data_IF_976429224461
#
_entry.id   IF_976429224461
#
_cell.length_a   1.000
_cell.length_b   1.000
_cell.length_c   1.000
_cell.angle_alpha   90.00
_cell.angle_beta   90.00
_cell.angle_gamma   90.00
#
_symmetry.space_group_name_H-M   'P 1'
#
loop_
_entity.id
_entity.type
_entity.pdbx_description
1 polymer ?
#
# COMPACT_ATOMS: atom_id res chain seq x y z
N UNK A 1 -16.28 38.42 22.21
CA UNK A 1 -15.26 36.83 22.22
C UNK A 1 -16.05 36.12 21.21
N UNK A 2 -15.30 35.80 19.93
CA UNK A 2 -16.15 35.13 18.91
C UNK A 2 -15.10 34.45 18.51
N UNK A 3 -15.73 33.05 18.35
CA UNK A 3 -15.59 31.86 18.22
C UNK A 3 -13.89 31.42 16.94
N UNK A 4 -13.06 31.06 17.23
CA UNK A 4 -11.97 30.36 16.06
C UNK A 4 -13.01 29.39 15.19
N UNK A 5 -13.02 29.92 13.59
CA UNK A 5 -13.49 29.05 12.93
C UNK A 5 -12.25 28.37 12.22
N UNK A 6 -11.85 26.60 13.32
CA UNK A 6 -11.47 25.87 12.75
C UNK A 6 -11.92 25.55 11.16
N UNK A 7 -10.52 25.62 10.26
CA UNK A 7 -10.84 25.13 8.79
C UNK A 7 -11.25 23.47 9.42
N UNK A 8 -12.46 23.47 8.60
CA UNK A 8 -13.00 21.52 8.74
C UNK A 8 -11.86 21.18 7.83
N UNK A 9 -10.90 20.34 7.90
CA UNK A 9 -10.03 19.65 6.95
C UNK A 9 -11.51 18.62 6.38
N UNK A 10 -11.58 18.69 4.78
CA UNK A 10 -12.73 17.82 4.41
C UNK A 10 -11.68 16.67 4.66
N UNK A 11 -12.24 15.53 5.12
CA UNK A 11 -11.72 14.10 5.46
C UNK A 11 -12.28 13.60 4.31
N UNK A 12 -11.41 12.79 3.09
CA UNK A 12 -11.71 12.48 1.75
C UNK A 12 -12.86 10.93 2.75
N UNK A 13 -13.24 10.58 1.69
CA UNK A 13 -13.83 9.38 2.34
C UNK A 13 -12.82 8.19 1.70
N UNK A 14 -13.26 7.36 2.90
CA UNK A 14 -12.40 6.13 2.79
C UNK A 14 -11.74 4.95 1.86
N UNK A 15 -12.70 5.30 0.98
CA UNK A 15 -13.09 4.46 -0.38
C UNK A 15 -11.71 5.17 -1.39
N UNK A 16 -11.67 6.64 -1.45
CA UNK A 16 -10.93 7.46 -2.34
C UNK A 16 -9.77 7.42 -1.74
N UNK A 17 -9.05 6.84 -0.52
CA UNK A 17 -7.52 6.69 0.17
C UNK A 17 -7.25 5.61 -0.80
N UNK A 18 -7.89 4.47 -0.19
CA UNK A 18 -8.11 3.12 -0.77
C UNK A 18 -7.65 3.12 -2.14
N UNK A 19 -8.37 3.78 -3.13
CA UNK A 19 -8.10 3.90 -4.14
C UNK A 19 -7.00 4.27 -5.24
N UNK A 20 -6.55 5.65 -4.56
CA UNK A 20 -5.24 6.13 -5.02
C UNK A 20 -4.26 4.85 -4.71
N UNK A 21 -4.12 4.59 -3.12
CA UNK A 21 -3.11 3.53 -2.63
C UNK A 21 -2.57 1.93 -3.87
N UNK A 22 -4.56 1.78 -4.08
CA UNK A 22 -4.39 0.72 -4.81
C UNK A 22 -3.63 1.06 -6.38
N UNK A 23 -4.11 2.05 -6.55
CA UNK A 23 -3.52 3.05 -8.02
C UNK A 23 -1.78 3.12 -8.33
N UNK A 24 -1.51 4.29 -6.97
CA UNK A 24 0.02 4.05 -6.80
C UNK A 24 0.29 2.55 -6.38
N UNK A 25 -0.10 1.28 -6.03
CA UNK A 25 0.45 0.39 -6.09
C UNK A 25 0.36 -0.67 -7.69
N UNK A 26 0.08 -0.27 -8.15
CA UNK A 26 0.25 -0.65 -9.35
C UNK A 26 1.32 0.08 -10.40
N UNK A 27 1.05 0.78 -10.26
CA UNK A 27 2.51 2.24 -10.49
C UNK A 27 3.98 1.58 -10.37
N UNK A 28 3.94 1.58 -8.62
CA UNK A 28 5.08 1.43 -8.36
C UNK A 28 5.96 -0.02 -8.63
N UNK A 29 4.25 -1.34 -8.91
CA UNK A 29 5.04 -2.63 -9.88
C UNK A 29 5.24 -2.55 -10.66
N UNK A 30 5.48 -1.27 -11.72
CA UNK A 30 5.73 -1.60 -13.14
C UNK A 30 7.77 -1.15 -13.18
N UNK A 31 8.11 -0.71 -11.58
CA UNK A 31 9.11 0.14 -11.63
C UNK A 31 10.45 -0.71 -10.54
N UNK A 32 9.74 -2.18 -10.28
CA UNK A 32 10.76 -3.03 -9.58
C UNK A 32 11.90 -3.34 -10.43
N UNK A 33 12.88 -3.57 -9.35
CA UNK A 33 13.21 -3.53 -7.81
C UNK A 33 12.97 -2.31 -6.94
N UNK A 34 13.28 -0.94 -7.60
CA UNK A 34 13.49 -0.06 -6.41
C UNK A 34 12.86 0.09 -5.75
N UNK A 35 11.41 0.10 -5.46
CA UNK A 35 10.36 -0.07 -4.48
C UNK A 35 10.08 -1.08 -3.50
N UNK A 36 10.92 -2.18 -3.61
CA UNK A 36 10.13 -3.16 -2.87
C UNK A 36 9.19 -2.53 -1.45
N UNK A 37 10.22 -1.82 -0.45
CA UNK A 37 9.81 -1.33 0.98
C UNK A 37 7.97 -0.78 0.56
N UNK A 38 8.24 0.33 -0.27
CA UNK A 38 6.68 0.77 -0.84
C UNK A 38 6.09 -0.31 -0.86
N UNK A 39 6.11 -0.58 -1.75
CA UNK A 39 5.19 -2.01 -2.31
C UNK A 39 4.55 -3.01 -1.40
N UNK A 40 5.60 -3.14 -0.66
CA UNK A 40 4.63 -4.52 0.43
C UNK A 40 4.31 -3.56 1.32
N UNK A 41 4.63 -2.62 2.10
CA UNK A 41 3.51 -1.44 2.87
C UNK A 41 2.46 -0.95 2.53
N UNK A 42 2.12 -0.49 1.08
CA UNK A 42 0.62 -0.42 0.43
C UNK A 42 0.28 -2.01 0.57
N UNK A 43 0.79 -2.88 -0.05
CA UNK A 43 0.08 -4.49 0.59
C UNK A 43 -0.80 -4.59 1.31
N UNK A 44 0.17 -4.37 2.38
CA UNK A 44 -0.21 -4.59 4.30
C UNK A 44 -0.97 -3.72 4.38
N UNK A 45 -1.44 -2.60 3.48
CA UNK A 45 -2.91 -1.29 4.47
C UNK A 45 -3.62 -2.22 3.44
N UNK A 46 -3.58 -1.94 2.35
CA UNK A 46 -4.75 -2.50 1.56
C UNK A 46 -5.24 -4.23 1.42
N UNK A 47 -4.39 -4.92 1.81
CA UNK A 47 -4.83 -6.55 2.71
C UNK A 47 -6.29 -6.10 4.07
N UNK A 48 -5.21 -5.28 4.93
CA UNK A 48 -6.35 -5.12 6.00
C UNK A 48 -7.28 -4.12 5.46
N UNK A 49 -7.79 -3.27 4.45
CA UNK A 49 -8.54 -2.60 3.47
C UNK A 49 -9.29 -3.60 2.76
N UNK A 50 -9.12 -4.99 2.72
CA UNK A 50 -9.51 -5.91 2.11
C UNK A 50 -9.61 -5.18 0.36
N UNK A 51 -8.74 -4.88 -0.09
CA UNK A 51 -8.58 -4.01 -1.75
C UNK A 51 -7.75 -5.07 -2.39
N UNK A 52 -6.83 -5.94 -1.51
CA UNK A 52 -5.96 -6.56 -1.69
C UNK A 52 -6.77 -8.12 -0.91
N UNK A 53 -5.96 -9.62 -1.15
CA UNK A 53 -6.33 -10.29 -0.62
C UNK A 53 -5.43 -11.81 -0.80
N UNK A 54 -4.52 -11.98 0.54
CA UNK A 54 -3.78 -12.74 -0.05
C UNK A 54 -4.19 -14.26 -0.47
N UNK A 55 -3.72 -14.98 -1.29
CA UNK A 55 -4.24 -16.62 -1.75
C UNK A 55 -3.47 -17.24 -1.35
N UNK A 56 -1.78 -17.53 -1.46
CA UNK A 56 -0.73 -17.87 -1.66
C UNK A 56 0.05 -17.39 -0.93
N UNK A 57 1.17 -18.03 -0.06
CA UNK A 57 2.54 -17.37 -0.11
C UNK A 57 3.39 -19.46 -0.16
N UNK A 58 4.59 -18.02 -1.13
CA UNK A 58 5.21 -19.24 -1.78
C UNK A 58 7.12 -18.50 -1.31
N UNK A 59 8.14 -19.62 -1.28
CA UNK A 59 9.15 -19.26 -1.16
C UNK A 59 9.62 -19.13 -2.73
N UNK A 60 10.68 -18.45 -3.18
CA UNK A 60 11.60 -18.37 -4.26
C UNK A 60 12.61 -17.50 -4.38
N UNK A 61 13.87 -17.86 -4.57
CA UNK A 61 15.57 -17.52 -4.19
C UNK A 61 15.72 -17.18 -2.87
N UNK A 62 15.00 -17.51 -2.12
CA UNK A 62 15.44 -17.38 -0.54
C UNK A 62 14.54 -16.19 0.21
N UNK A 63 13.88 -16.16 -0.47
CA UNK A 63 12.87 -14.94 0.12
C UNK A 63 11.49 -15.29 -0.08
N UNK A 64 10.80 -14.88 0.73
CA UNK A 64 9.10 -15.28 0.87
C UNK A 64 8.26 -14.12 -0.27
N UNK A 65 7.43 -14.63 -0.75
CA UNK A 65 6.41 -13.97 -1.81
C UNK A 65 5.14 -14.50 -1.63
N UNK A 66 4.10 -13.33 -1.31
CA UNK A 66 2.94 -13.75 -1.79
C UNK A 66 1.64 -12.79 -3.08
N UNK A 67 0.80 -14.09 -3.34
CA UNK A 67 0.36 -13.71 -4.52
C UNK A 67 -1.29 -13.24 -3.97
N UNK A 68 -1.29 -11.90 -4.05
CA UNK A 68 -2.79 -10.92 -3.80
C UNK A 68 -3.60 -10.84 -4.69
N UNK A 69 -4.53 -11.19 -4.58
CA UNK A 69 -5.87 -10.64 -5.64
C UNK A 69 -6.25 -9.80 -4.98
N UNK A 70 -6.89 -9.14 -6.59
CA UNK A 70 -7.51 -7.74 -6.50
C UNK A 70 -8.72 -8.46 -6.37
N UNK A 71 -9.85 -7.59 -5.81
CA UNK A 71 -11.10 -8.23 -5.54
C UNK A 71 -11.52 -7.53 -6.84
N UNK A 72 -12.87 -8.37 -7.58
CA UNK A 72 -13.91 -7.75 -8.76
C UNK A 72 -13.31 -7.42 -9.56
N UNK A 73 -11.50 -7.66 -10.05
CA UNK A 73 -10.51 -6.51 -11.28
C UNK A 73 -9.91 -8.44 -11.72
N UNK A 74 -10.39 -9.54 -11.15
CA UNK A 74 -9.93 -10.66 -11.72
C UNK A 74 -8.06 -10.59 -11.69
N UNK A 75 -7.64 -10.06 -11.16
CA UNK A 75 -6.37 -9.57 -11.65
C UNK A 75 -5.55 -10.22 -10.35
N UNK A 76 -3.94 -11.02 -10.34
CA UNK A 76 -3.43 -10.99 -9.15
C UNK A 76 -1.74 -10.22 -9.32
N UNK A 77 -1.71 -9.82 -7.55
CA UNK A 77 -0.13 -9.29 -7.93
C UNK A 77 0.52 -9.93 -7.31
N UNK A 78 2.10 -10.47 -7.52
CA UNK A 78 3.27 -10.90 -6.68
C UNK A 78 3.92 -10.30 -6.09
N UNK A 79 4.34 -10.00 -4.46
CA UNK A 79 4.72 -9.14 -3.83
C UNK A 79 5.36 -9.88 -3.20
N UNK A 80 6.63 -9.13 -2.97
CA UNK A 80 8.06 -9.70 -2.06
C UNK A 80 7.44 -9.74 -0.73
N UNK A 81 7.65 -10.33 0.80
CA UNK A 81 7.38 -10.17 2.04
C UNK A 81 8.46 -10.31 2.59
N UNK A 82 8.31 -8.87 3.03
CA UNK A 82 9.82 -8.17 3.87
C UNK A 82 9.62 -8.46 5.20
N UNK A 83 10.87 -9.10 6.00
CA UNK A 83 10.88 -8.84 7.30
C UNK A 83 10.61 -7.58 7.97
N UNK A 84 9.65 -7.50 8.94
CA UNK A 84 9.04 -6.08 9.48
C UNK A 84 10.02 -5.13 10.47
N UNK A 85 11.39 -6.02 10.64
CA UNK A 85 12.23 -5.70 11.07
C UNK A 85 13.19 -5.01 10.26
N UNK A 86 13.30 -4.81 9.43
CA UNK A 86 13.89 -4.76 7.83
C UNK A 86 13.19 -3.01 7.52
N UNK A 87 12.02 -2.75 7.98
CA UNK A 87 11.35 -1.72 7.16
C UNK A 87 11.19 -0.27 8.01
N UNK A 88 11.78 0.47 7.27
CA UNK A 88 12.37 2.27 7.74
C UNK A 88 10.82 2.93 7.86
N UNK A 89 9.97 2.97 8.68
CA UNK A 89 8.51 2.89 8.65
C UNK A 89 8.34 4.60 8.40
N UNK A 90 9.25 5.44 9.20
CA UNK A 90 9.42 6.92 8.97
C UNK A 90 9.89 7.59 7.72
N UNK A 91 10.80 6.68 6.81
CA UNK A 91 11.09 7.08 5.88
C UNK A 91 9.98 6.51 4.48
N UNK A 92 9.18 5.31 4.74
CA UNK A 92 8.21 4.88 4.08
C UNK A 92 6.99 5.60 4.20
N UNK A 93 7.01 6.28 5.35
CA UNK A 93 5.68 6.94 5.67
C UNK A 93 5.63 8.39 4.87
N UNK A 94 7.12 8.90 4.97
CA UNK A 94 7.23 10.43 4.72
C UNK A 94 6.99 9.93 2.39
N UNK A 95 7.67 8.74 1.96
CA UNK A 95 7.95 8.55 0.40
C UNK A 95 6.40 8.26 0.23
N UNK A 96 5.65 7.59 1.08
CA UNK A 96 4.32 7.98 0.00
C UNK A 96 3.28 8.63 0.29
N UNK A 97 3.42 9.29 1.37
CA UNK A 97 2.81 10.64 1.84
C UNK A 97 3.11 11.88 0.48
N UNK A 98 4.41 11.94 -0.05
CA UNK A 98 4.52 12.73 -0.99
C UNK A 98 3.85 12.07 -2.74
N UNK A 99 3.81 10.51 -2.81
CA UNK A 99 3.52 10.09 -3.81
C UNK A 99 2.18 10.51 -4.14
N UNK A 100 1.06 10.13 -2.92
CA UNK A 100 -0.20 10.59 -2.41
C UNK A 100 -1.01 11.58 -2.26
N UNK A 101 0.04 12.51 -2.23
CA UNK A 101 -0.69 14.02 -2.12
C UNK A 101 -1.51 14.53 -3.78
#
# INVERSE_FOLDING_TARGET
MEVKNRSKKKIEPASSRCDKALNLLKELLQTVPLQEEEIFVLAVFLSHARKLILRQEFEKEGFKWGVYEIPRQDEFVTIKILPLVLIETDRIQKALAEKLA
#
